data_IF_852567469378
#
_entry.id   IF_852567469378
#
_cell.length_a   1.000
_cell.length_b   1.000
_cell.length_c   1.000
_cell.angle_alpha   90.00
_cell.angle_beta   90.00
_cell.angle_gamma   90.00
#
_symmetry.space_group_name_H-M   'P 1'
#
loop_
_entity.id
_entity.type
_entity.pdbx_description
1 polymer ?
#
# COMPACT_ATOMS: atom_id res chain seq x y z
N UNK A 1 6.41 -16.77 20.77
CA UNK A 1 5.35 -15.95 19.61
C UNK A 1 4.11 -16.76 18.96
N UNK A 2 3.12 -16.79 18.86
CA UNK A 2 2.22 -17.43 18.07
C UNK A 2 1.68 -17.23 16.89
N UNK A 3 1.76 -18.24 16.46
CA UNK A 3 1.57 -18.08 14.95
C UNK A 3 1.08 -16.92 14.13
N UNK A 4 -0.13 -16.60 15.07
CA UNK A 4 -1.22 -15.21 14.51
C UNK A 4 -0.29 -14.22 14.21
N UNK A 5 0.58 -13.69 15.78
CA UNK A 5 1.66 -12.55 15.86
C UNK A 5 2.24 -12.27 14.58
N UNK A 6 3.21 -13.65 14.55
CA UNK A 6 4.23 -13.45 13.61
C UNK A 6 3.14 -13.55 11.93
N UNK A 7 2.48 -13.68 11.50
CA UNK A 7 1.72 -13.72 10.64
C UNK A 7 0.77 -11.93 10.07
N UNK A 8 0.57 -11.43 11.61
CA UNK A 8 -0.01 -9.95 11.72
C UNK A 8 1.47 -9.25 11.25
N UNK A 9 2.66 -9.51 11.67
CA UNK A 9 3.83 -8.76 11.33
C UNK A 9 4.36 -8.76 10.09
N UNK A 10 4.57 -10.05 9.54
CA UNK A 10 5.03 -10.23 8.22
C UNK A 10 4.46 -9.94 7.24
N UNK A 11 3.22 -10.02 6.82
CA UNK A 11 2.28 -9.97 6.07
C UNK A 11 1.82 -8.75 5.68
N UNK A 12 1.51 -7.86 6.87
CA UNK A 12 1.64 -6.22 6.72
C UNK A 12 2.81 -5.29 6.63
N UNK A 13 3.65 -6.20 7.34
CA UNK A 13 4.90 -5.48 7.37
C UNK A 13 5.41 -5.87 5.58
N UNK A 14 5.49 -6.93 5.54
CA UNK A 14 6.25 -6.87 3.80
C UNK A 14 5.69 -6.05 3.11
N UNK A 15 3.85 -5.70 2.50
CA UNK A 15 3.32 -5.16 1.80
C UNK A 15 3.65 -3.89 2.31
N UNK A 16 3.47 -3.25 3.38
CA UNK A 16 4.01 -1.64 3.77
C UNK A 16 5.38 -1.14 3.26
N UNK A 17 6.15 -1.93 3.72
CA UNK A 17 7.49 -1.63 3.45
C UNK A 17 8.32 -2.03 1.83
N UNK A 18 7.29 -2.89 1.54
CA UNK A 18 7.25 -3.02 -0.63
C UNK A 18 6.89 -1.97 -1.29
N UNK A 19 5.84 -1.44 -0.63
CA UNK A 19 4.83 -0.39 -1.00
C UNK A 19 5.56 0.88 -0.81
N UNK A 20 6.11 0.80 0.28
CA UNK A 20 6.89 2.07 0.14
C UNK A 20 7.82 2.59 0.15
N UNK A 21 8.73 1.54 0.26
CA UNK A 21 9.86 1.50 -0.69
C UNK A 21 10.13 1.57 -2.22
N UNK A 22 9.20 0.89 -2.50
CA UNK A 22 9.02 1.01 -4.35
C UNK A 22 8.54 2.94 -4.62
N UNK A 23 7.80 3.13 -3.48
CA UNK A 23 7.49 4.45 -3.94
C UNK A 23 8.73 5.46 -3.89
N UNK A 24 9.21 4.94 -2.61
CA UNK A 24 10.98 6.23 -2.58
C UNK A 24 12.14 5.52 -3.40
N UNK A 25 12.08 4.81 -3.69
CA UNK A 25 13.01 4.30 -4.75
C UNK A 25 13.13 4.11 -5.94
N UNK A 26 11.85 3.85 -6.75
CA UNK A 26 11.36 3.12 -7.91
C UNK A 26 11.07 4.29 -8.77
N UNK A 27 10.44 5.57 -8.01
CA UNK A 27 9.89 6.50 -9.04
C UNK A 27 11.64 7.66 -9.10
N UNK A 28 12.39 7.81 -8.07
CA UNK A 28 13.19 8.80 -8.83
C UNK A 28 14.26 8.04 -9.62
N UNK A 29 14.27 6.51 -9.49
CA UNK A 29 15.14 6.54 -10.88
C UNK A 29 14.43 6.26 -12.16
N UNK A 30 12.63 6.33 -11.93
CA UNK A 30 12.02 6.13 -13.41
C UNK A 30 11.96 7.73 -13.86
N UNK A 31 12.44 8.83 -13.59
CA UNK A 31 12.61 9.94 -13.73
C UNK A 31 13.32 10.02 -14.71
N UNK A 32 14.29 9.42 -14.96
CA UNK A 32 15.74 9.33 -16.29
C UNK A 32 15.69 8.97 -17.30
N UNK A 33 14.10 8.21 -17.40
CA UNK A 33 14.39 7.30 -18.61
C UNK A 33 13.40 7.99 -19.30
N UNK A 34 13.72 7.73 -21.00
CA UNK A 34 13.13 8.39 -22.04
C UNK A 34 11.29 8.19 -21.64
N UNK A 35 10.35 9.28 -22.15
CA UNK A 35 8.88 8.96 -21.80
C UNK A 35 8.26 7.87 -22.45
N UNK A 36 8.42 7.31 -23.49
CA UNK A 36 7.95 6.14 -24.00
C UNK A 36 8.77 5.01 -22.96
N UNK A 37 10.11 4.21 -22.89
CA UNK A 37 10.35 3.70 -21.81
C UNK A 37 9.85 3.80 -20.26
N UNK A 38 9.69 5.27 -19.82
CA UNK A 38 8.86 5.28 -18.59
C UNK A 38 7.63 4.89 -18.76
N UNK A 39 6.49 5.25 -19.34
CA UNK A 39 5.31 4.37 -19.89
C UNK A 39 5.08 3.08 -19.87
N UNK A 40 6.10 2.15 -20.55
CA UNK A 40 6.10 0.93 -20.75
C UNK A 40 6.63 0.17 -19.72
N UNK A 41 7.63 0.82 -18.83
CA UNK A 41 7.91 -0.16 -17.62
C UNK A 41 6.91 0.37 -16.40
N UNK A 42 6.19 1.38 -16.23
CA UNK A 42 5.22 1.66 -15.47
C UNK A 42 4.05 0.85 -15.88
N UNK A 43 3.69 0.67 -17.00
CA UNK A 43 2.28 -0.31 -17.62
C UNK A 43 2.83 -1.14 -16.97
N UNK A 44 3.70 -2.08 -17.01
CA UNK A 44 4.44 -3.71 -17.02
C UNK A 44 3.79 -3.69 -15.01
N UNK A 45 4.74 -2.71 -14.65
CA UNK A 45 4.59 -2.79 -12.83
C UNK A 45 3.43 -2.61 -12.47
N UNK A 46 2.36 -1.85 -12.86
CA UNK A 46 1.08 -1.90 -12.45
C UNK A 46 0.38 -2.93 -12.74
N UNK A 47 0.70 -3.72 -14.40
CA UNK A 47 0.10 -4.88 -14.62
C UNK A 47 0.57 -6.00 -13.49
N UNK A 48 1.64 -5.74 -12.92
CA UNK A 48 1.62 -7.10 -11.89
C UNK A 48 1.54 -6.76 -10.70
N UNK A 49 1.63 -5.43 -10.04
CA UNK A 49 0.92 -5.15 -8.83
C UNK A 49 -0.32 -4.75 -8.51
N UNK A 50 -1.17 -4.69 -9.86
CA UNK A 50 -2.16 -4.62 -9.29
C UNK A 50 -3.11 -5.95 -8.84
N UNK A 51 -1.99 -6.89 -9.59
CA UNK A 51 -2.68 -8.83 -9.60
C UNK A 51 -2.19 -8.88 -7.75
N UNK A 52 -1.02 -8.54 -7.63
CA UNK A 52 -0.94 -9.02 -6.19
C UNK A 52 -1.11 -8.17 -5.06
N UNK A 53 -0.95 -7.07 -5.11
CA UNK A 53 -1.40 -6.33 -4.08
C UNK A 53 -2.61 -6.38 -3.75
N UNK A 54 -3.82 -6.66 -4.01
CA UNK A 54 -4.85 -6.66 -3.67
C UNK A 54 -5.26 -7.45 -2.50
N UNK A 55 -5.09 -8.97 -3.12
CA UNK A 55 -5.09 -9.89 -2.28
C UNK A 55 -3.82 -10.01 -0.85
N UNK A 56 -2.98 -9.29 -0.82
CA UNK A 56 -1.82 -9.19 -0.17
C UNK A 56 -2.34 -8.24 0.88
N UNK A 57 -3.46 -6.89 0.35
CA UNK A 57 -3.93 -6.02 1.58
C UNK A 57 -5.07 -6.49 1.88
N UNK A 58 -6.09 -7.47 1.19
CA UNK A 58 -6.90 -8.02 1.78
C UNK A 58 -6.72 -8.83 2.89
N UNK A 59 -5.14 -9.57 3.13
CA UNK A 59 -5.38 -10.40 3.87
C UNK A 59 -4.59 -10.00 4.95
N UNK A 60 -3.92 -8.38 4.50
CA UNK A 60 -3.15 -8.08 6.26
C UNK A 60 -4.84 -7.18 6.92
N UNK A 61 -5.68 -6.82 6.13
CA UNK A 61 -6.75 -5.98 6.98
C UNK A 61 -7.62 -7.44 7.73
N UNK A 62 -7.82 -8.32 6.77
CA UNK A 62 -8.29 -9.59 8.03
C UNK A 62 -7.18 -10.25 9.06
N UNK A 63 -6.05 -10.30 8.87
CA UNK A 63 -4.82 -11.16 10.01
C UNK A 63 -5.19 -9.94 11.17
N UNK A 64 -5.18 -8.44 10.83
CA UNK A 64 -4.99 -7.23 11.67
C UNK A 64 -6.55 -7.55 12.80
N UNK A 65 -7.57 -7.56 11.87
CA UNK A 65 -8.85 -7.42 12.44
C UNK A 65 -9.54 -8.94 13.22
N UNK A 66 -8.96 -10.06 12.99
CA UNK A 66 -8.55 -11.23 14.23
C UNK A 66 -7.56 -10.77 15.11
N UNK A 67 -6.45 -10.66 15.04
CA UNK A 67 -5.59 -9.93 16.03
C UNK A 67 -6.44 -9.30 16.95
N UNK A 68 -7.34 -7.59 16.51
CA UNK A 68 -7.74 -7.10 17.54
C UNK A 68 -8.99 -7.11 18.04
N UNK A 69 -9.97 -8.84 17.28
CA UNK A 69 -10.94 -9.57 17.95
C UNK A 69 -10.40 -10.52 19.05
N UNK A 70 -9.10 -10.66 19.29
CA UNK A 70 -8.71 -11.86 19.56
C UNK A 70 -8.05 -11.26 21.05
N UNK A 71 -7.88 -10.01 21.33
CA UNK A 71 -7.36 -8.99 22.43
C UNK A 71 -8.22 -8.09 22.08
N UNK A 72 -9.76 -8.07 22.89
CA UNK A 72 -10.29 -7.04 23.43
C UNK A 72 -9.83 -6.76 24.91
N UNK A 73 -8.98 -6.13 24.89
CA UNK A 73 -8.60 -5.25 26.48
C UNK A 73 -8.99 -3.94 26.24
N UNK A 74 -9.10 -3.27 27.42
CA UNK A 74 -9.36 -1.31 27.23
C UNK A 74 -7.90 -0.92 27.16
N UNK A 75 -7.06 -1.39 26.84
CA UNK A 75 -5.61 -0.68 27.24
C UNK A 75 -5.46 0.27 25.68
N UNK A 76 -4.16 0.56 25.97
CA UNK A 76 -3.70 1.74 24.78
C UNK A 76 -3.46 0.79 23.45
N UNK A 77 -2.86 -0.55 23.88
CA UNK A 77 -2.46 -1.33 23.16
C UNK A 77 -3.72 -1.68 21.98
N UNK A 78 -5.07 -1.92 22.20
CA UNK A 78 -6.03 -2.25 22.27
C UNK A 78 -6.29 -1.67 20.81
N UNK A 79 -6.01 -0.22 21.24
CA UNK A 79 -6.73 1.47 20.69
C UNK A 79 -5.81 1.31 19.40
N UNK A 80 -4.57 0.83 19.62
CA UNK A 80 -3.43 0.46 18.19
C UNK A 80 -3.76 -0.24 17.58
N UNK A 81 -4.35 -1.01 17.80
CA UNK A 81 -4.38 -2.10 16.56
C UNK A 81 -5.70 -1.76 15.83
N UNK A 82 -6.84 -0.95 16.50
CA UNK A 82 -8.08 -0.36 16.05
C UNK A 82 -7.35 0.97 14.88
N UNK A 83 -6.36 1.48 15.13
CA UNK A 83 -5.97 2.35 14.73
C UNK A 83 -5.34 1.91 13.23
N UNK A 84 -4.62 0.91 14.06
CA UNK A 84 -3.59 0.13 12.46
C UNK A 84 -4.69 -0.17 11.43
N UNK A 85 -5.83 -1.08 11.83
CA UNK A 85 -6.83 -1.72 10.89
C UNK A 85 -7.55 -0.85 10.30
N UNK A 86 -7.70 1.02 10.87
CA UNK A 86 -8.27 2.44 10.10
C UNK A 86 -7.27 2.64 8.91
N UNK A 87 -6.68 2.36 9.49
CA UNK A 87 -5.29 3.03 8.42
C UNK A 87 -5.13 2.01 7.18
N UNK A 88 -4.65 0.41 7.30
CA UNK A 88 -5.01 -0.02 6.07
C UNK A 88 -6.36 -0.16 5.47
N UNK A 89 -7.51 0.02 6.31
CA UNK A 89 -8.67 0.01 5.46
C UNK A 89 -8.50 1.31 5.14
N UNK A 90 -8.50 2.37 5.25
CA UNK A 90 -8.06 3.60 4.61
C UNK A 90 -7.32 3.70 3.24
N UNK A 91 -6.50 2.83 3.54
CA UNK A 91 -5.31 2.96 2.34
C UNK A 91 -6.38 1.73 0.86
N UNK A 92 -6.70 0.60 1.30
CA UNK A 92 -7.59 -0.03 0.83
C UNK A 92 -8.40 1.17 -0.19
N UNK A 93 -9.37 1.31 0.80
CA UNK A 93 -10.53 2.68 0.23
C UNK A 93 -9.89 3.42 -0.98
N UNK A 94 -8.45 4.38 -0.38
CA UNK A 94 -8.12 5.10 -1.37
C UNK A 94 -7.90 4.44 -2.35
N UNK A 95 -7.18 3.54 -2.66
CA UNK A 95 -6.58 2.47 -3.67
C UNK A 95 -7.90 2.27 -4.55
N UNK A 96 -8.92 1.75 -4.11
CA UNK A 96 -10.15 1.88 -5.00
C UNK A 96 -10.91 3.14 -5.79
N UNK A 97 -10.80 4.23 -4.98
CA UNK A 97 -11.06 5.67 -5.44
C UNK A 97 -10.35 6.20 -6.15
N UNK A 98 -8.88 6.33 -5.85
CA UNK A 98 -8.18 6.82 -6.17
C UNK A 98 -7.48 6.83 -7.30
N UNK A 99 -6.64 5.01 -7.22
CA UNK A 99 -5.85 4.53 -8.01
C UNK A 99 -6.51 3.73 -9.27
N UNK A 100 -7.78 3.18 -8.82
CA UNK A 100 -7.96 2.11 -10.07
C UNK A 100 -8.19 3.02 -11.10
N UNK A 101 -9.09 4.18 -10.60
CA UNK A 101 -8.98 4.52 -12.41
C UNK A 101 -8.42 5.22 -12.78
N UNK A 102 -7.34 6.02 -12.53
CA UNK A 102 -5.99 6.38 -12.78
C UNK A 102 -5.21 4.79 -13.55
N UNK A 103 -5.12 4.09 -12.53
CA UNK A 103 -4.28 2.57 -13.49
C UNK A 103 -4.50 1.88 -14.72
N UNK A 104 -6.49 2.07 -14.46
CA UNK A 104 -6.45 1.89 -15.86
C UNK A 104 -6.54 2.88 -17.02
N UNK A 105 -6.39 3.92 -17.06
CA UNK A 105 -6.08 4.94 -17.50
C UNK A 105 -4.56 4.82 -18.04
N UNK A 106 -3.55 5.15 -17.32
CA UNK A 106 -2.41 4.58 -17.52
C UNK A 106 -2.04 3.27 -18.56
N UNK A 107 -2.94 2.09 -18.10
CA UNK A 107 -2.90 1.13 -18.59
C UNK A 107 -3.04 1.39 -20.20
N UNK A 108 -4.16 1.56 -20.60
CA UNK A 108 -4.80 1.94 -21.60
C UNK A 108 -3.84 2.81 -22.66
N UNK A 109 -2.96 4.01 -22.48
CA UNK A 109 -1.97 4.05 -22.85
C UNK A 109 -0.91 3.97 -24.32
N UNK A 110 -1.40 4.31 -25.27
CA UNK A 110 -0.49 3.57 -26.60
C UNK A 110 0.97 4.28 -26.17
N UNK A 111 1.92 3.70 -25.99
CA UNK A 111 3.11 4.40 -25.67
C UNK A 111 4.22 4.92 -26.78
N UNK A 112 3.25 5.12 -28.30
CA UNK A 112 3.71 5.48 -29.38
C UNK A 112 3.45 7.00 -29.31
N UNK A 113 1.83 7.66 -28.81
CA UNK A 113 0.93 8.09 -28.91
C UNK A 113 0.35 8.50 -27.60
N UNK A 114 1.04 9.41 -26.40
CA UNK A 114 1.00 9.37 -25.01
C UNK A 114 0.15 10.86 -25.04
N UNK A 115 -1.09 10.93 -24.07
CA UNK A 115 -2.28 11.44 -24.37
C UNK A 115 -1.63 12.96 -23.86
N UNK A 116 -2.12 14.04 -24.37
CA UNK A 116 -1.50 15.93 -24.01
C UNK A 116 -1.17 15.88 -22.75
N UNK A 117 -2.58 15.34 -21.81
CA UNK A 117 -2.00 15.34 -19.97
C UNK A 117 -1.36 14.13 -19.54
N UNK A 118 -0.69 13.41 -20.03
CA UNK A 118 -0.21 12.32 -19.48
C UNK A 118 0.68 12.48 -18.35
N UNK A 119 1.42 13.55 -18.48
CA UNK A 119 2.32 14.19 -17.02
C UNK A 119 1.18 14.68 -15.80
N UNK A 120 0.54 15.21 -15.82
CA UNK A 120 -0.80 15.38 -14.97
C UNK A 120 -1.49 14.13 -14.19
N UNK A 121 -1.64 13.01 -15.40
CA UNK A 121 -2.43 11.87 -14.89
C UNK A 121 -1.06 10.94 -13.69
N UNK A 122 -0.05 11.17 -14.17
CA UNK A 122 1.36 10.38 -14.02
C UNK A 122 1.67 10.81 -12.67
N UNK A 123 1.37 12.33 -12.55
CA UNK A 123 1.84 13.13 -11.05
C UNK A 123 0.27 12.63 -10.22
N UNK A 124 -0.61 12.50 -10.58
CA UNK A 124 -1.92 12.31 -9.37
C UNK A 124 -1.51 10.75 -9.08
N UNK A 125 -1.08 9.94 -10.29
CA UNK A 125 -0.70 8.14 -9.67
C UNK A 125 0.33 8.64 -8.24
N UNK A 126 1.01 9.60 -8.80
CA UNK A 126 2.69 9.38 -8.17
C UNK A 126 1.85 9.81 -6.92
N UNK A 127 0.81 10.87 -6.28
CA UNK A 127 0.25 11.43 -5.25
C UNK A 127 -0.33 10.00 -4.57
N UNK A 128 -0.90 9.81 -4.90
CA UNK A 128 -2.42 8.53 -4.66
C UNK A 128 -1.50 7.59 -4.18
N UNK A 129 -0.98 6.71 -4.56
CA UNK A 129 0.27 5.41 -4.58
C UNK A 129 0.82 6.62 -3.48
N UNK A 130 1.63 7.42 -3.05
CA UNK A 130 2.52 7.64 -1.90
C UNK A 130 1.62 7.47 -0.21
N UNK A 131 0.13 8.42 -0.79
CA UNK A 131 -0.29 8.26 0.37
C UNK A 131 -1.11 7.20 0.46
N UNK A 132 -1.13 6.38 -0.17
CA UNK A 132 -1.54 4.69 0.23
C UNK A 132 -0.59 4.34 0.76
N UNK A 133 0.49 4.76 0.64
CA UNK A 133 2.03 3.64 1.60
C UNK A 133 2.11 4.53 2.76
N UNK A 134 2.04 5.23 2.46
CA UNK A 134 2.28 6.39 3.76
C UNK A 134 1.06 5.95 4.88
N UNK A 135 -0.09 5.52 4.42
CA UNK A 135 -1.26 4.87 5.47
C UNK A 135 -1.39 3.62 5.99
N UNK A 136 -0.53 2.67 5.04
CA UNK A 136 -0.26 1.11 5.26
C UNK A 136 1.09 0.95 6.17
N UNK A 137 2.09 1.93 5.88
CA UNK A 137 3.59 2.05 7.06
C UNK A 137 2.81 2.88 8.03
N UNK A 138 2.15 3.58 8.63
CA UNK A 138 1.48 4.16 9.66
C UNK A 138 1.03 3.09 10.45
N UNK A 139 -0.21 2.69 10.04
CA UNK A 139 -1.29 1.10 9.89
C UNK A 139 0.17 0.25 10.94
N UNK A 140 0.96 -0.14 10.12
CA UNK A 140 2.37 -0.72 10.37
C UNK A 140 2.79 -0.62 11.36
N UNK A 141 3.51 0.87 11.86
CA UNK A 141 4.18 0.87 12.78
C UNK A 141 2.88 1.28 14.16
N UNK A 142 1.72 1.64 14.05
CA UNK A 142 0.74 1.37 14.56
C UNK A 142 0.64 -0.58 15.20
N UNK A 143 0.77 -1.02 14.43
CA UNK A 143 0.82 -2.36 14.58
C UNK A 143 1.64 -3.14 15.59
N UNK A 144 3.04 -2.50 15.19
CA UNK A 144 4.21 -2.87 15.90
C UNK A 144 4.18 -2.92 17.23
N UNK A 145 3.82 -1.15 17.32
CA UNK A 145 3.80 -0.44 18.63
C UNK A 145 2.43 -1.13 19.45
N UNK A 146 1.27 -2.01 19.02
CA UNK A 146 0.51 -2.86 19.96
C UNK A 146 0.56 -4.04 20.29
N UNK A 147 1.36 -4.55 19.29
CA UNK A 147 2.29 -6.17 20.21
C UNK A 147 3.38 -5.77 20.77
N UNK A 148 4.44 -4.81 20.98
CA UNK A 148 5.16 -4.20 21.97
C UNK A 148 4.90 -4.14 23.18
N UNK A 149 4.19 -3.19 23.28
CA UNK A 149 3.14 -2.67 24.40
C UNK A 149 2.27 -3.62 25.09
N UNK A 150 2.38 -4.79 24.48
CA UNK A 150 1.58 -6.83 24.82
C UNK A 150 2.49 -7.42 25.39
N UNK A 151 3.64 -7.53 24.68
CA UNK A 151 5.02 -7.98 25.64
C UNK A 151 5.55 -7.24 26.82
N UNK A 152 5.59 -6.53 26.89
CA UNK A 152 6.49 -5.22 28.06
C UNK A 152 5.36 -5.25 29.12
#
# INVERSE_FOLDING_TARGET
>A
MDCLVFFDLVVPGFLACAEFGLFLFWRPSVRGLMERERVEVEQQFLRTFNRVIPPLTGLSVLLILIYALRFKENNAANRAVWSSLFFFSAATASSIWLNRAVDAEITSWDPERLPINWKSVWKRHAIAQGFRASLQLLGFILLCGSIAARCA
#
